data_IF_715928511010
#
_entry.id   IF_715928511010
#
_cell.length_a   1.000
_cell.length_b   1.000
_cell.length_c   1.000
_cell.angle_alpha   90.00
_cell.angle_beta   90.00
_cell.angle_gamma   90.00
#
_symmetry.space_group_name_H-M   'P 1'
#
loop_
_entity.id
_entity.type
_entity.pdbx_description
1 polymer ?
#
# COMPACT_ATOMS: atom_id res chain seq x y z
N UNK A 1 -9.95 2.27 -0.21
CA UNK A 1 -10.59 1.99 -1.26
C UNK A 1 -9.97 0.38 -1.75
N UNK A 2 -10.84 -0.33 -1.84
CA UNK A 2 -10.50 -2.00 -2.37
C UNK A 2 -10.88 -1.86 -4.03
N UNK A 3 -10.01 -1.93 -5.11
CA UNK A 3 -10.47 -2.64 -6.54
C UNK A 3 -9.76 -4.01 -6.86
N UNK A 4 -10.77 -4.32 -7.72
CA UNK A 4 -10.32 -5.65 -7.61
C UNK A 4 -9.52 -5.85 -9.03
N UNK A 5 -8.25 -6.78 -8.41
CA UNK A 5 -7.25 -6.68 -9.75
C UNK A 5 -6.75 -5.64 -9.56
N UNK A 6 -5.91 -5.38 -10.95
CA UNK A 6 -4.90 -4.53 -11.30
C UNK A 6 -5.55 -3.36 -11.79
N UNK A 7 -5.47 -2.07 -11.32
CA UNK A 7 -5.40 -0.79 -10.99
C UNK A 7 -4.84 0.47 -11.93
N UNK A 8 -5.48 0.75 -12.95
CA UNK A 8 -4.76 1.47 -13.91
C UNK A 8 -5.50 2.80 -13.48
N UNK A 9 -4.42 3.82 -13.30
CA UNK A 9 -5.13 5.06 -12.92
C UNK A 9 -5.12 6.21 -13.67
N UNK A 10 -4.67 5.74 -14.96
CA UNK A 10 -4.78 6.32 -16.66
C UNK A 10 -6.48 6.32 -16.93
N UNK A 11 -6.72 5.28 -16.79
CA UNK A 11 -7.97 5.13 -17.11
C UNK A 11 -9.44 5.32 -16.72
N UNK A 12 -8.95 6.06 -15.08
CA UNK A 12 -10.05 6.34 -14.16
C UNK A 12 -10.16 7.65 -13.54
N UNK A 13 -11.04 8.40 -13.48
CA UNK A 13 -11.14 9.26 -12.41
C UNK A 13 -11.97 9.16 -11.07
N UNK A 14 -10.48 8.88 -10.64
CA UNK A 14 -9.88 8.23 -9.13
C UNK A 14 -10.82 9.61 -8.45
N UNK A 15 -11.11 9.44 -6.97
CA UNK A 15 -11.31 10.59 -5.98
C UNK A 15 -9.97 11.71 -5.92
N UNK A 16 -9.15 10.97 -6.28
CA UNK A 16 -8.33 12.14 -5.64
C UNK A 16 -7.76 12.52 -7.43
N UNK A 17 -8.61 12.92 -8.14
CA UNK A 17 -8.47 13.40 -9.63
C UNK A 17 -7.29 12.72 -10.79
N UNK A 18 -7.17 13.15 -11.34
CA UNK A 18 -6.57 12.28 -12.78
C UNK A 18 -5.25 12.17 -12.44
N UNK A 19 -4.67 11.27 -12.32
CA UNK A 19 -2.98 10.68 -12.00
C UNK A 19 -2.29 10.54 -13.26
N UNK A 20 -1.21 10.42 -13.46
CA UNK A 20 -0.28 10.61 -14.48
C UNK A 20 0.91 9.44 -14.32
N UNK A 21 0.41 8.70 -13.69
CA UNK A 21 1.63 7.05 -12.92
C UNK A 21 1.31 6.99 -11.60
N UNK A 22 1.32 5.38 -11.51
CA UNK A 22 0.89 4.45 -11.05
C UNK A 22 2.12 3.42 -10.42
N UNK A 23 2.48 3.55 -9.26
CA UNK A 23 3.06 2.06 -9.19
C UNK A 23 2.52 1.22 -7.86
N UNK A 24 2.82 -0.36 -8.73
CA UNK A 24 2.38 -1.32 -7.65
C UNK A 24 3.16 -1.89 -7.09
N UNK A 25 3.26 -1.72 -5.88
CA UNK A 25 3.96 -3.13 -4.77
C UNK A 25 3.21 -3.94 -4.14
N UNK A 26 3.79 -5.27 -4.98
CA UNK A 26 3.17 -6.64 -4.69
C UNK A 26 3.87 -7.09 -3.13
N UNK A 27 2.91 -8.02 -2.71
CA UNK A 27 3.71 -7.86 -0.97
C UNK A 27 3.22 -10.14 -1.58
N UNK A 28 4.55 -10.47 -1.21
CA UNK A 28 4.87 -11.85 -0.39
C UNK A 28 4.16 -12.74 1.05
N UNK A 29 3.90 -13.76 0.35
CA UNK A 29 3.37 -14.81 1.75
C UNK A 29 3.86 -14.08 2.76
N UNK A 30 5.50 -14.00 2.81
CA UNK A 30 6.07 -13.70 3.97
C UNK A 30 5.86 -11.95 4.50
N UNK A 31 5.49 -10.96 3.81
CA UNK A 31 5.25 -9.97 4.06
C UNK A 31 4.11 -9.69 5.00
N UNK A 32 2.96 -10.73 4.46
CA UNK A 32 2.23 -11.36 5.07
C UNK A 32 1.35 -11.63 6.41
N UNK A 33 2.54 -12.42 6.31
CA UNK A 33 2.98 -13.06 7.52
C UNK A 33 3.48 -12.28 8.69
N UNK A 34 4.77 -11.41 8.08
CA UNK A 34 5.20 -10.37 9.22
C UNK A 34 4.38 -9.39 9.73
N UNK A 35 3.43 -8.75 8.56
CA UNK A 35 2.01 -7.89 9.06
C UNK A 35 1.28 -8.51 10.52
N UNK A 36 0.76 -9.93 10.22
CA UNK A 36 0.12 -10.89 10.85
C UNK A 36 0.33 -11.19 12.48
N UNK A 37 2.09 -11.06 12.43
CA UNK A 37 2.74 -10.69 13.38
C UNK A 37 2.96 -9.65 14.00
N UNK A 38 2.86 -8.51 13.40
CA UNK A 38 2.81 -7.29 14.16
C UNK A 38 4.04 -6.52 14.02
N UNK A 39 4.37 -7.13 13.19
CA UNK A 39 5.81 -6.28 12.31
C UNK A 39 5.12 -5.07 10.96
N UNK A 40 6.21 -4.31 10.66
CA UNK A 40 5.53 -3.32 9.93
C UNK A 40 6.52 -3.41 8.81
N UNK A 41 5.83 -3.23 7.27
CA UNK A 41 6.67 -3.62 6.43
C UNK A 41 6.92 -1.81 5.92
N UNK A 42 8.17 -1.77 5.54
CA UNK A 42 9.00 -0.33 5.11
C UNK A 42 8.90 -0.33 3.27
N UNK A 43 8.10 0.70 2.98
CA UNK A 43 8.59 0.52 1.46
C UNK A 43 8.67 2.55 1.02
N UNK A 44 9.95 1.88 0.49
CA UNK A 44 10.84 3.56 0.14
C UNK A 44 9.92 3.42 -1.26
N UNK A 45 9.29 5.39 -1.63
CA UNK A 45 8.79 5.35 -2.46
C UNK A 45 9.74 6.33 -3.37
N UNK A 46 10.57 5.61 -4.39
CA UNK A 46 11.49 6.48 -5.17
C UNK A 46 12.20 7.75 -4.61
N UNK A 47 12.79 6.78 -3.44
CA UNK A 47 13.70 8.02 -2.59
C UNK A 47 13.37 9.22 -1.94
N UNK A 48 12.12 9.99 -2.10
CA UNK A 48 11.35 10.95 -1.95
C UNK A 48 10.40 10.61 -0.04
N UNK A 49 9.59 9.79 -0.31
CA UNK A 49 9.48 9.30 1.33
C UNK A 49 9.18 8.23 1.52
N UNK A 50 8.85 7.37 2.87
CA UNK A 50 9.04 6.14 3.46
C UNK A 50 7.53 5.68 4.02
N UNK A 51 6.95 4.94 3.39
CA UNK A 51 5.93 4.80 3.94
C UNK A 51 5.70 3.49 4.50
N UNK A 52 5.16 3.53 5.92
CA UNK A 52 4.96 2.48 6.88
C UNK A 52 3.62 1.17 6.87
N UNK A 53 3.38 0.36 6.33
CA UNK A 53 2.43 -0.52 6.34
C UNK A 53 2.08 -1.43 7.45
N UNK A 54 1.35 -1.18 8.05
CA UNK A 54 0.78 -2.39 9.67
C UNK A 54 -0.66 -2.70 9.11
N UNK A 55 -0.79 -3.75 9.79
CA UNK A 55 -2.01 -3.91 9.75
C UNK A 55 -2.57 -3.60 10.80
N UNK A 56 -3.98 -3.00 10.53
CA UNK A 56 -5.22 -2.19 11.12
C UNK A 56 -5.15 -2.96 12.08
N UNK A 57 -5.91 -3.91 12.31
CA UNK A 57 -5.90 -4.58 13.64
C UNK A 57 -5.02 -4.86 14.77
N UNK A 58 -3.78 -4.01 14.66
CA UNK A 58 -3.05 -4.13 15.59
C UNK A 58 -2.64 -2.50 15.27
N UNK A 59 -3.67 -1.37 15.33
CA UNK A 59 -3.32 -0.05 15.46
C UNK A 59 -3.64 0.06 16.97
N UNK A 60 -2.51 -0.14 18.06
CA UNK A 60 -2.70 0.04 19.29
C UNK A 60 -1.84 1.04 18.81
N UNK A 61 -2.33 2.16 18.74
CA UNK A 61 -2.01 3.76 19.30
C UNK A 61 -2.19 4.29 20.98
N UNK A 62 -1.96 4.49 21.43
CA UNK A 62 -1.98 5.10 22.57
C UNK A 62 -2.45 6.50 22.58
#
# INVERSE_FOLDING_TARGET
MVVAGRFDTAEVDAPFGKRFGDETLTLSAEHLQALQQGNLLVVDVQGEYVLFVELAEDLRRP
#
